data_IF_119671271203
#
_entry.id   IF_119671271203
#
_cell.length_a   1.000
_cell.length_b   1.000
_cell.length_c   1.000
_cell.angle_alpha   90.00
_cell.angle_beta   90.00
_cell.angle_gamma   90.00
#
_symmetry.space_group_name_H-M   'P 1'
#
loop_
_entity.id
_entity.type
_entity.pdbx_description
1 polymer ?
#
# COMPACT_ATOMS: atom_id res chain seq x y z
N UNK A 1 32.17 9.65 -35.19
CA UNK A 1 32.64 11.16 -34.13
C UNK A 1 30.87 11.36 -33.45
N UNK A 2 31.35 11.77 -32.04
CA UNK A 2 30.48 11.99 -31.46
C UNK A 2 29.51 13.32 -31.28
N UNK A 3 28.36 13.37 -31.56
CA UNK A 3 27.63 14.38 -31.24
C UNK A 3 27.62 15.19 -30.17
N UNK A 4 28.36 16.32 -29.85
CA UNK A 4 28.15 16.72 -28.31
C UNK A 4 26.63 17.62 -28.19
N UNK A 5 25.94 17.23 -27.36
CA UNK A 5 24.73 18.02 -27.28
C UNK A 5 25.65 19.23 -26.15
N UNK A 6 25.58 20.21 -27.13
CA UNK A 6 25.79 21.52 -26.30
C UNK A 6 24.47 22.49 -25.59
N UNK A 7 24.20 22.46 -24.46
CA UNK A 7 23.29 22.87 -24.22
C UNK A 7 23.31 24.34 -24.50
N UNK A 8 22.51 25.09 -25.38
CA UNK A 8 22.96 26.47 -25.75
C UNK A 8 21.82 27.61 -24.64
N UNK A 9 22.41 28.05 -23.72
CA UNK A 9 22.04 29.09 -22.51
C UNK A 9 22.06 30.41 -23.14
N UNK A 10 20.65 30.47 -24.28
CA UNK A 10 20.41 31.85 -24.36
C UNK A 10 20.67 32.91 -23.64
N UNK A 11 21.61 34.15 -23.87
CA UNK A 11 21.44 35.12 -22.65
C UNK A 11 20.78 36.27 -22.51
N UNK A 12 19.34 36.21 -23.16
CA UNK A 12 18.39 37.13 -23.63
C UNK A 12 16.89 36.91 -22.89
N UNK A 13 16.83 37.05 -21.70
CA UNK A 13 15.80 37.66 -20.91
C UNK A 13 16.07 37.41 -19.49
N UNK A 14 16.92 38.13 -18.80
CA UNK A 14 16.92 38.34 -17.45
C UNK A 14 15.50 38.81 -16.58
N UNK A 15 14.35 37.28 -16.71
CA UNK A 15 13.44 37.24 -15.89
C UNK A 15 13.97 36.90 -14.99
N UNK A 16 14.04 37.58 -13.84
CA UNK A 16 14.33 36.68 -11.86
C UNK A 16 13.65 35.64 -11.61
N UNK A 17 14.20 34.47 -12.70
CA UNK A 17 13.53 33.37 -12.04
C UNK A 17 14.20 33.27 -11.00
N UNK A 18 13.04 33.56 -9.91
CA UNK A 18 13.22 32.75 -8.96
C UNK A 18 13.85 31.33 -8.87
N UNK A 19 15.29 31.34 -8.17
CA UNK A 19 16.21 30.16 -8.18
C UNK A 19 15.15 29.28 -7.33
N UNK A 20 14.88 28.07 -8.07
CA UNK A 20 14.00 27.00 -7.43
C UNK A 20 14.80 26.83 -6.27
N UNK A 21 14.19 26.44 -5.01
CA UNK A 21 14.65 26.32 -3.64
C UNK A 21 15.24 25.36 -3.59
N UNK A 22 15.96 24.72 -2.56
CA UNK A 22 17.41 23.57 -3.11
C UNK A 22 16.17 22.36 -2.34
N UNK A 23 15.15 22.71 -1.70
CA UNK A 23 14.10 21.63 -1.69
C UNK A 23 12.87 21.37 -2.75
N UNK A 24 13.18 21.91 -3.32
CA UNK A 24 11.86 21.88 -4.73
C UNK A 24 12.92 21.37 -5.48
N UNK A 25 14.27 21.66 -5.84
CA UNK A 25 15.72 20.93 -6.79
C UNK A 25 15.15 19.34 -6.44
N UNK A 26 15.60 19.07 -4.80
CA UNK A 26 15.35 17.80 -4.15
C UNK A 26 14.40 16.98 -4.57
N UNK A 27 13.30 17.54 -4.52
CA UNK A 27 12.07 16.46 -5.22
C UNK A 27 11.51 16.37 -6.20
N UNK A 28 11.84 17.65 -7.51
CA UNK A 28 12.02 17.22 -7.91
C UNK A 28 12.65 16.38 -8.44
N UNK A 29 13.78 16.37 -8.13
CA UNK A 29 14.91 14.92 -8.47
C UNK A 29 14.40 13.49 -7.94
N UNK A 30 13.27 13.45 -7.43
CA UNK A 30 12.69 12.23 -7.10
C UNK A 30 11.62 11.77 -8.06
N UNK A 31 11.43 10.82 -8.66
CA UNK A 31 10.34 9.98 -9.75
C UNK A 31 9.51 9.82 -9.35
N UNK A 32 9.43 9.39 -7.92
CA UNK A 32 8.30 8.60 -7.01
C UNK A 32 7.34 9.98 -6.71
N UNK A 33 6.22 10.33 -6.91
CA UNK A 33 5.63 10.78 -6.23
C UNK A 33 5.50 10.81 -4.22
N UNK A 34 5.44 9.30 -4.05
CA UNK A 34 5.11 9.25 -2.86
C UNK A 34 6.52 8.99 -2.07
N UNK A 35 7.70 8.93 -2.63
CA UNK A 35 9.07 9.32 -2.02
C UNK A 35 8.61 10.81 -1.77
N UNK A 36 8.51 11.72 -2.75
CA UNK A 36 8.42 13.04 -2.66
C UNK A 36 7.56 13.64 -1.50
N UNK A 37 6.34 13.04 -1.12
CA UNK A 37 5.45 13.66 0.08
C UNK A 37 5.72 13.15 1.06
N UNK A 38 7.23 11.58 1.26
CA UNK A 38 7.16 11.29 2.35
C UNK A 38 8.58 12.03 3.05
N UNK A 39 9.26 12.42 2.36
CA UNK A 39 10.43 13.09 2.44
C UNK A 39 10.52 14.58 2.76
N UNK A 40 9.01 15.32 1.73
CA UNK A 40 9.01 16.73 2.38
C UNK A 40 8.39 16.72 3.79
N UNK A 41 6.95 15.49 3.97
CA UNK A 41 7.06 15.66 5.41
C UNK A 41 7.44 15.26 6.38
N UNK A 42 8.84 14.49 6.20
CA UNK A 42 10.14 14.56 7.44
C UNK A 42 10.81 15.75 7.49
N UNK A 43 11.58 16.23 6.36
CA UNK A 43 12.07 17.63 6.37
C UNK A 43 11.10 18.43 7.03
N UNK A 44 10.20 18.43 6.81
CA UNK A 44 9.51 19.55 7.68
C UNK A 44 9.35 19.19 8.82
N UNK A 45 9.08 18.21 9.65
CA UNK A 45 9.44 17.11 10.92
C UNK A 45 11.09 17.83 11.26
N UNK A 46 11.65 17.61 10.65
CA UNK A 46 13.17 17.59 11.17
C UNK A 46 13.30 19.23 11.27
N UNK A 47 12.99 20.33 10.28
CA UNK A 47 13.14 21.52 10.51
C UNK A 47 12.43 22.59 11.68
N UNK A 48 10.62 21.62 11.40
CA UNK A 48 9.71 22.37 12.09
C UNK A 48 9.07 23.70 11.39
N UNK A 49 8.29 24.62 11.85
CA UNK A 49 7.78 25.37 10.83
C UNK A 49 8.33 27.12 11.51
N UNK A 50 9.18 27.35 12.45
CA UNK A 50 9.55 29.09 12.46
C UNK A 50 10.14 29.49 11.47
N UNK A 51 10.82 28.80 10.51
CA UNK A 51 11.46 29.45 9.03
C UNK A 51 10.66 28.69 7.79
N UNK A 52 10.62 29.31 6.66
CA UNK A 52 9.58 28.70 5.33
C UNK A 52 11.28 27.31 5.09
N UNK A 53 10.82 26.29 4.75
CA UNK A 53 11.91 25.49 4.73
C UNK A 53 12.62 24.82 3.76
N UNK A 54 12.38 26.24 2.71
CA UNK A 54 13.88 26.27 1.59
C UNK A 54 15.04 26.68 2.36
N UNK A 55 14.86 28.17 3.24
CA UNK A 55 15.43 28.51 4.33
C UNK A 55 16.13 27.75 5.17
N UNK A 56 15.71 26.81 5.77
CA UNK A 56 16.37 26.09 6.83
C UNK A 56 17.03 25.15 6.57
N UNK A 57 16.57 24.08 4.89
CA UNK A 57 17.80 23.68 4.19
C UNK A 57 19.10 24.51 4.05
N UNK A 58 18.49 25.77 3.39
CA UNK A 58 19.78 26.27 2.75
C UNK A 58 20.47 26.33 3.87
N UNK A 59 20.64 26.85 5.05
CA UNK A 59 20.77 27.48 6.19
C UNK A 59 21.85 26.07 6.60
N UNK A 60 21.16 25.02 6.65
CA UNK A 60 21.40 23.89 7.39
C UNK A 60 22.45 23.44 7.22
N UNK A 61 22.51 22.89 4.91
CA UNK A 61 23.67 22.49 4.43
C UNK A 61 24.79 23.07 4.58
N UNK A 62 24.95 24.33 4.88
CA UNK A 62 25.87 25.39 4.79
C UNK A 62 26.37 25.48 5.97
N UNK A 63 26.31 24.60 7.40
CA UNK A 63 27.03 24.33 8.88
C UNK A 63 28.24 23.15 8.25
N UNK A 64 29.00 23.57 9.69
CA UNK A 64 30.03 22.47 9.94
C UNK A 64 29.26 21.32 10.34
N UNK A 65 30.54 20.23 9.79
CA UNK A 65 29.81 19.07 9.55
C UNK A 65 29.70 18.39 11.16
N UNK A 66 30.41 18.98 12.57
CA UNK A 66 30.03 18.88 13.81
C UNK A 66 28.68 19.33 14.15
N UNK A 67 28.62 20.36 13.45
CA UNK A 67 26.86 21.09 14.01
C UNK A 67 26.19 20.70 12.91
N UNK A 68 26.27 20.05 12.18
CA UNK A 68 25.16 18.96 11.16
C UNK A 68 24.98 17.31 11.92
N UNK A 69 25.97 16.94 12.77
CA UNK A 69 26.32 15.95 13.29
C UNK A 69 25.31 15.99 14.81
N UNK A 70 25.90 17.12 15.22
CA UNK A 70 24.74 17.78 16.89
C UNK A 70 23.17 17.79 16.57
N UNK A 71 23.01 18.63 15.10
CA UNK A 71 21.38 18.48 14.96
C UNK A 71 20.88 16.90 15.00
N UNK A 72 21.37 16.12 13.86
CA UNK A 72 21.28 14.90 13.69
C UNK A 72 21.20 14.28 14.99
N UNK A 73 22.26 13.99 16.06
CA UNK A 73 21.50 13.28 17.35
C UNK A 73 20.72 14.14 18.46
N UNK A 74 20.80 15.37 18.27
CA UNK A 74 19.25 15.89 18.87
C UNK A 74 18.04 15.37 18.51
N UNK A 75 17.94 15.27 17.28
CA UNK A 75 16.82 15.19 16.63
C UNK A 75 16.23 13.64 16.83
N UNK A 76 17.65 12.74 16.80
CA UNK A 76 17.57 11.35 16.92
C UNK A 76 16.64 11.48 18.48
N UNK A 77 17.50 11.84 19.65
CA UNK A 77 17.12 11.99 21.34
C UNK A 77 15.15 12.52 21.04
N UNK A 78 14.78 13.80 20.46
CA UNK A 78 13.49 14.49 19.92
C UNK A 78 12.61 12.94 19.67
N UNK A 79 13.40 12.40 18.67
CA UNK A 79 12.03 10.88 17.88
C UNK A 79 12.28 10.03 19.11
N UNK A 80 13.05 9.62 20.16
CA UNK A 80 13.07 8.75 20.89
C UNK A 80 11.97 9.04 22.33
N UNK A 81 11.97 10.25 22.13
CA UNK A 81 11.25 10.88 23.62
C UNK A 81 9.57 10.70 22.89
N UNK A 82 9.57 11.06 21.57
CA UNK A 82 8.13 10.56 21.05
C UNK A 82 7.78 9.15 20.72
N UNK A 83 8.80 8.50 21.24
CA UNK A 83 8.68 6.49 21.20
C UNK A 83 8.28 6.34 19.63
N UNK A 84 8.80 7.00 18.67
CA UNK A 84 8.66 6.50 17.38
C UNK A 84 9.36 5.11 16.98
N UNK A 85 8.89 4.32 16.33
CA UNK A 85 9.44 2.99 16.00
C UNK A 85 11.02 3.34 15.37
N UNK A 86 11.49 2.52 15.16
CA UNK A 86 13.23 2.56 14.51
C UNK A 86 12.93 2.52 13.06
N UNK A 87 11.95 1.82 12.53
CA UNK A 87 11.78 1.78 10.98
C UNK A 87 11.16 3.47 10.48
N UNK A 88 10.56 4.14 11.41
CA UNK A 88 9.76 5.64 11.33
C UNK A 88 11.08 6.53 11.44
N UNK A 89 12.32 6.35 12.54
CA UNK A 89 13.15 7.28 12.72
C UNK A 89 14.38 7.12 11.44
N UNK A 90 14.67 5.77 10.96
CA UNK A 90 15.68 5.23 9.78
C UNK A 90 15.00 5.79 8.70
N UNK A 91 13.23 6.12 8.31
CA UNK A 91 12.63 6.59 6.90
C UNK A 91 13.17 8.70 7.48
N UNK A 92 13.07 9.18 8.30
CA UNK A 92 13.58 10.71 8.54
C UNK A 92 14.98 10.81 8.50
N UNK A 93 15.71 9.54 8.82
CA UNK A 93 16.75 10.10 8.56
C UNK A 93 17.29 9.55 7.53
N UNK A 94 16.75 8.93 6.38
CA UNK A 94 16.98 8.73 4.92
C UNK A 94 16.63 9.90 4.21
N UNK A 95 15.59 10.59 4.61
CA UNK A 95 15.08 12.04 4.03
C UNK A 95 16.17 13.04 4.15
N UNK A 96 17.19 13.33 5.74
CA UNK A 96 17.87 14.19 5.87
C UNK A 96 19.11 13.51 4.94
N UNK A 97 19.38 12.39 5.21
CA UNK A 97 20.66 11.82 4.18
C UNK A 97 20.50 11.96 2.61
N UNK A 98 19.39 12.06 1.92
CA UNK A 98 19.10 12.52 0.95
C UNK A 98 19.41 13.71 0.66
N UNK A 99 18.62 14.94 1.17
CA UNK A 99 19.17 16.32 1.16
C UNK A 99 20.95 16.42 0.83
N UNK A 100 21.19 15.85 2.42
CA UNK A 100 22.71 16.15 2.59
C UNK A 100 23.87 15.97 0.87
N UNK A 101 23.04 14.44 0.40
CA UNK A 101 23.70 14.06 -0.59
C UNK A 101 23.68 14.92 -2.18
N UNK A 102 22.22 15.02 -2.24
CA UNK A 102 21.60 16.22 -3.09
C UNK A 102 22.42 17.60 -3.24
N UNK A 103 22.71 17.93 -2.15
CA UNK A 103 23.13 19.20 -1.74
C UNK A 103 24.67 19.55 -1.94
N UNK A 104 25.46 18.54 -1.66
CA UNK A 104 27.02 17.97 -2.31
C UNK A 104 27.05 18.11 -3.14
N UNK A 105 26.35 16.73 -4.08
CA UNK A 105 26.49 17.05 -5.66
C UNK A 105 26.37 18.34 -6.20
N UNK A 106 25.66 19.22 -5.77
CA UNK A 106 25.68 20.72 -5.91
C UNK A 106 26.75 21.81 -5.44
N UNK A 107 27.27 20.85 -4.51
CA UNK A 107 28.53 21.89 -3.99
C UNK A 107 27.84 22.69 -2.92
N UNK A 108 27.08 22.73 -2.47
CA UNK A 108 26.56 23.57 -1.46
C UNK A 108 26.36 22.90 -0.31
N UNK A 109 27.18 21.60 0.21
CA UNK A 109 27.13 20.86 1.15
C UNK A 109 28.65 20.55 1.47
N UNK A 110 29.13 20.67 2.31
CA UNK A 110 31.00 19.79 2.48
C UNK A 110 31.06 18.34 2.51
N UNK A 111 29.58 17.93 3.38
CA UNK A 111 29.15 16.62 3.29
C UNK A 111 28.38 15.83 2.47
N UNK A 112 28.04 14.93 2.05
CA UNK A 112 26.95 13.87 1.87
C UNK A 112 26.08 13.03 2.62
N UNK A 113 26.48 13.28 3.94
CA UNK A 113 25.86 12.54 4.64
C UNK A 113 26.26 11.09 5.18
N UNK A 114 26.99 10.67 4.80
CA UNK A 114 27.52 9.46 4.84
C UNK A 114 28.73 9.38 6.38
N UNK A 115 28.18 8.45 7.55
CA UNK A 115 28.93 8.23 8.61
C UNK A 115 28.64 9.59 9.69
N UNK A 116 27.58 10.18 9.62
CA UNK A 116 26.94 11.72 10.39
C UNK A 116 26.49 11.27 11.50
N UNK A 117 25.18 10.30 11.15
CA UNK A 117 24.81 9.75 12.26
C UNK A 117 24.54 8.07 11.81
N UNK A 118 24.22 7.44 12.61
CA UNK A 118 23.48 5.57 12.57
C UNK A 118 22.34 5.73 12.53
N UNK A 119 21.83 4.72 11.88
CA UNK A 119 20.52 4.56 11.80
C UNK A 119 20.11 3.42 13.28
N UNK A 120 19.02 3.70 13.37
CA UNK A 120 18.36 2.44 14.26
C UNK A 120 18.15 1.36 14.26
N UNK A 121 19.10 0.15 14.78
CA UNK A 121 18.95 -1.20 14.69
C UNK A 121 17.14 -1.65 14.95
N UNK A 122 16.61 -1.81 13.53
CA UNK A 122 15.18 -2.13 14.01
C UNK A 122 15.01 -3.58 14.18
N UNK A 123 14.47 -3.58 15.52
CA UNK A 123 14.28 -4.78 16.04
C UNK A 123 13.01 -5.46 15.34
N UNK A 124 12.68 -6.60 14.80
CA UNK A 124 12.04 -7.01 14.09
C UNK A 124 10.97 -7.16 15.12
N UNK A 125 10.02 -6.43 15.57
CA UNK A 125 8.67 -7.01 15.89
C UNK A 125 7.86 -6.12 15.43
N UNK A 126 7.31 -6.77 14.03
CA UNK A 126 5.70 -6.96 13.96
C UNK A 126 5.50 -8.37 13.20
N UNK A 127 4.53 -8.35 14.33
CA UNK A 127 3.69 -9.94 14.05
C UNK A 127 3.53 -10.11 12.14
N UNK A 128 4.19 -10.03 11.60
CA UNK A 128 3.73 -9.96 9.98
C UNK A 128 3.44 -11.07 10.11
N UNK A 129 2.87 -12.33 10.33
CA UNK A 129 2.53 -13.80 10.43
C UNK A 129 0.93 -13.46 9.48
N UNK A 130 0.99 -13.97 8.43
CA UNK A 130 -0.80 -13.71 8.43
C UNK A 130 -1.82 -14.44 8.79
N UNK A 131 -2.82 -14.30 7.88
CA UNK A 131 -4.01 -15.31 8.84
C UNK A 131 -4.26 -16.43 7.53
N UNK A 132 -4.59 -17.80 8.21
CA UNK A 132 -4.57 -18.82 8.11
C UNK A 132 -5.97 -18.69 6.90
N UNK A 133 -6.49 -20.29 6.08
CA UNK A 133 -7.25 -20.24 4.89
C UNK A 133 -8.46 -19.80 5.42
N UNK A 134 -8.83 -20.74 6.76
CA UNK A 134 -10.19 -20.67 7.43
C UNK A 134 -10.90 -18.97 7.43
N UNK A 135 -9.71 -18.47 8.20
CA UNK A 135 -9.98 -17.19 8.18
C UNK A 135 -10.12 -15.76 6.53
N UNK A 136 -9.42 -16.00 5.64
CA UNK A 136 -9.37 -15.58 4.60
C UNK A 136 -10.99 -16.05 3.84
N UNK A 137 -11.45 -17.03 4.33
CA UNK A 137 -12.80 -17.79 4.08
C UNK A 137 -13.76 -16.88 5.03
N UNK A 138 -13.53 -16.77 6.05
CA UNK A 138 -14.36 -15.85 6.85
C UNK A 138 -14.74 -14.23 6.72
N UNK A 139 -13.59 -13.79 5.73
CA UNK A 139 -13.29 -12.82 5.41
C UNK A 139 -14.15 -12.74 4.08
N UNK A 140 -14.27 -13.27 3.37
CA UNK A 140 -14.72 -13.36 1.71
C UNK A 140 -16.42 -13.62 1.84
N UNK A 141 -16.96 -14.02 3.12
CA UNK A 141 -18.32 -14.18 4.20
C UNK A 141 -18.80 -13.02 4.49
N UNK A 142 -17.73 -12.58 5.14
CA UNK A 142 -18.06 -10.92 5.87
C UNK A 142 -19.34 -10.03 5.60
N UNK A 143 -18.62 -9.56 4.30
CA UNK A 143 -19.86 -8.51 3.44
C UNK A 143 -21.14 -8.88 3.28
N UNK A 144 -21.57 -10.11 3.36
CA UNK A 144 -22.98 -10.31 2.69
C UNK A 144 -23.88 -10.46 4.62
N UNK A 145 -22.57 -11.12 5.74
CA UNK A 145 -23.22 -10.83 7.16
C UNK A 145 -23.06 -9.41 7.80
N UNK A 146 -22.70 -8.53 7.52
CA UNK A 146 -22.36 -7.26 7.84
C UNK A 146 -23.13 -6.42 7.69
N UNK A 147 -23.44 -6.47 6.24
CA UNK A 147 -24.15 -5.73 5.52
C UNK A 147 -25.57 -6.34 4.81
N UNK A 148 -26.69 -6.82 5.85
CA UNK A 148 -27.52 -8.05 5.25
C UNK A 148 -28.42 -7.25 4.22
N UNK A 149 -28.90 -8.00 2.83
CA UNK A 149 -29.91 -7.12 1.75
C UNK A 149 -30.86 -7.73 2.54
N UNK A 150 -32.01 -6.93 2.99
CA UNK A 150 -33.49 -7.23 3.34
C UNK A 150 -33.85 -7.31 1.76
N UNK A 151 -34.53 -8.86 1.51
CA UNK A 151 -36.11 -8.44 0.56
C UNK A 151 -36.66 -7.67 1.29
N UNK A 152 -37.29 -7.27 0.19
CA UNK A 152 -38.01 -6.03 0.29
C UNK A 152 -39.04 -5.78 1.39
N UNK A 153 -39.02 -4.86 2.08
CA UNK A 153 -40.34 -4.37 3.86
C UNK A 153 -41.36 -5.03 3.64
N UNK A 154 -41.47 -5.88 4.46
CA UNK A 154 -42.71 -6.34 4.82
C UNK A 154 -43.47 -5.49 5.49
N UNK A 155 -44.76 -5.16 4.53
CA UNK A 155 -45.33 -4.19 4.55
C UNK A 155 -46.27 -4.41 6.06
N UNK A 156 -46.36 -4.39 7.06
CA UNK A 156 -47.12 -4.35 8.02
C UNK A 156 -48.10 -3.19 7.74
N UNK A 157 -49.50 -3.85 7.60
CA UNK A 157 -50.15 -2.66 8.20
C UNK A 157 -50.77 -2.71 9.34
N UNK A 158 -50.29 -1.61 10.22
CA UNK A 158 -50.88 -1.15 11.61
C UNK A 158 -52.54 -0.33 11.14
N UNK A 159 -53.28 -0.96 12.29
CA UNK A 159 -54.62 -0.57 11.97
C UNK A 159 -55.19 1.01 11.72
N UNK A 160 -54.22 2.00 11.06
CA UNK A 160 -54.46 3.25 11.74
C UNK A 160 -53.47 3.87 10.45
N UNK A 161 -53.43 3.22 8.73
CA UNK A 161 -52.86 3.98 7.54
C UNK A 161 -52.06 4.70 7.94
N UNK A 162 -50.94 4.14 8.59
CA UNK A 162 -49.32 4.77 8.70
C UNK A 162 -48.53 4.00 8.47
N UNK A 163 -47.61 3.66 7.51
CA UNK A 163 -46.70 3.12 7.18
C UNK A 163 -45.26 3.56 8.07
N UNK A 164 -44.49 2.25 9.20
CA UNK A 164 -43.59 3.31 9.92
C UNK A 164 -42.42 2.24 9.57
N UNK A 165 -41.06 2.56 8.69
CA UNK A 165 -40.10 1.92 9.41
C UNK A 165 -38.94 2.34 10.91
N UNK A 166 -39.23 0.87 11.16
CA UNK A 166 -38.72 1.10 12.71
C UNK A 166 -37.02 0.88 12.75
N UNK A 167 -36.65 1.43 11.77
CA UNK A 167 -35.12 1.54 11.75
C UNK A 167 -34.47 3.42 11.39
N UNK A 168 -35.51 4.00 11.71
CA UNK A 168 -35.39 5.75 12.18
C UNK A 168 -35.26 6.04 12.98
N UNK A 169 -34.18 5.54 13.98
CA UNK A 169 -33.65 6.89 15.16
C UNK A 169 -32.43 7.02 15.01
N UNK A 170 -31.45 8.00 14.81
CA UNK A 170 -30.05 8.89 14.71
C UNK A 170 -29.79 8.83 13.24
N UNK A 171 -29.23 10.02 12.94
CA UNK A 171 -28.53 10.76 12.16
C UNK A 171 -29.11 11.28 11.16
N UNK A 172 -29.84 12.43 11.27
CA UNK A 172 -30.00 13.32 10.10
C UNK A 172 -28.82 14.21 9.89
N UNK A 173 -27.98 13.82 8.70
CA UNK A 173 -27.53 14.37 7.66
C UNK A 173 -26.59 13.20 6.99
N UNK A 174 -26.50 12.36 7.17
CA UNK A 174 -25.62 11.00 6.13
C UNK A 174 -26.46 10.45 5.11
N UNK A 175 -26.22 10.42 3.92
CA UNK A 175 -26.67 10.12 2.59
C UNK A 175 -26.53 8.16 3.14
N UNK A 176 -27.97 7.59 3.15
CA UNK A 176 -27.88 6.29 3.07
C UNK A 176 -27.34 5.80 1.84
N UNK A 177 -26.54 4.73 2.50
CA UNK A 177 -25.66 4.07 1.18
C UNK A 177 -26.56 2.71 1.05
N UNK A 178 -26.84 2.11 0.61
CA UNK A 178 -27.70 0.86 0.05
C UNK A 178 -26.70 -0.08 0.35
N UNK A 179 -27.35 -0.82 1.33
CA UNK A 179 -26.46 -2.59 1.75
C UNK A 179 -25.75 -3.40 0.24
N UNK A 180 -26.42 -3.37 -0.15
CA UNK A 180 -25.99 -4.34 -1.81
C UNK A 180 -25.24 -3.74 -2.29
N UNK A 181 -24.97 -2.14 -2.22
CA UNK A 181 -23.94 -1.46 -2.78
C UNK A 181 -22.46 -1.70 -1.68
N UNK A 182 -22.20 -1.39 -0.49
CA UNK A 182 -21.46 -1.63 0.28
C UNK A 182 -21.01 -3.03 0.32
N UNK A 183 -22.04 -4.11 0.39
CA UNK A 183 -21.92 -5.51 0.40
C UNK A 183 -20.55 -5.93 -1.00
N UNK A 184 -21.01 -5.57 -2.59
CA UNK A 184 -20.58 -5.92 -3.18
C UNK A 184 -19.48 -4.88 -3.38
N UNK A 185 -19.15 -3.76 -3.18
CA UNK A 185 -18.20 -3.25 -3.18
C UNK A 185 -17.02 -3.78 -2.14
N UNK A 186 -17.28 -3.79 -1.26
CA UNK A 186 -16.47 -4.76 -0.04
C UNK A 186 -15.80 -6.12 -0.52
N UNK A 187 -17.14 -7.09 -0.62
CA UNK A 187 -16.39 -8.20 -1.49
C UNK A 187 -15.65 -8.67 -2.72
N UNK A 188 -15.81 -7.12 -3.82
CA UNK A 188 -15.20 -7.26 -5.27
C UNK A 188 -13.83 -6.81 -4.65
N UNK A 189 -13.52 -5.28 -3.74
CA UNK A 189 -11.80 -5.29 -3.11
C UNK A 189 -11.39 -6.27 -2.23
N UNK A 190 -12.08 -7.29 -1.60
CA UNK A 190 -11.16 -8.46 -0.84
C UNK A 190 -11.06 -9.65 -1.65
N UNK A 191 -12.05 -10.01 -2.50
CA UNK A 191 -11.38 -10.88 -3.80
C UNK A 191 -9.69 -10.03 -4.28
N UNK A 192 -9.76 -8.96 -4.90
CA UNK A 192 -8.90 -8.61 -5.62
C UNK A 192 -7.46 -8.80 -4.49
N UNK A 193 -7.87 -8.43 -3.24
CA UNK A 193 -6.73 -8.59 -2.24
C UNK A 193 -6.36 -9.72 -1.89
N UNK A 194 -7.26 -11.25 -1.81
CA UNK A 194 -6.78 -12.17 -1.64
C UNK A 194 -6.84 -13.01 -2.51
N UNK A 195 -7.50 -12.71 -3.68
CA UNK A 195 -7.42 -14.04 -4.70
C UNK A 195 -6.07 -13.64 -5.87
N UNK A 196 -6.32 -12.33 -5.84
CA UNK A 196 -5.50 -11.83 -6.84
C UNK A 196 -3.80 -10.85 -6.18
N UNK A 197 -4.01 -11.56 -4.92
CA UNK A 197 -3.02 -11.37 -3.83
C UNK A 197 -2.32 -9.52 -4.34
N UNK A 198 -3.39 -8.73 -4.97
CA UNK A 198 -2.92 -7.18 -5.57
C UNK A 198 -2.51 -6.04 -4.02
N UNK A 199 -1.69 -5.91 -4.23
CA UNK A 199 -1.12 -4.34 -3.41
C UNK A 199 -2.13 -3.68 -3.21
N UNK A 200 -2.36 -2.82 -2.16
CA UNK A 200 -3.26 -1.84 -1.97
C UNK A 200 -3.84 -0.53 -2.99
N UNK A 201 -2.43 -0.16 -3.16
CA UNK A 201 -2.03 0.81 -4.51
C UNK A 201 -2.03 0.71 -5.19
N UNK A 202 -2.44 -0.67 -5.88
CA UNK A 202 -2.28 -0.71 -7.43
C UNK A 202 -4.10 -1.02 -7.23
N UNK A 203 -5.00 -1.26 -6.33
CA UNK A 203 -6.26 -1.34 -6.37
C UNK A 203 -6.81 -0.32 -6.27
N UNK A 204 -6.37 0.44 -5.39
CA UNK A 204 -6.97 2.29 -5.64
C UNK A 204 -6.57 2.98 -6.51
N UNK A 205 -5.53 2.34 -7.70
CA UNK A 205 -5.45 3.68 -8.70
C UNK A 205 -6.41 2.88 -9.82
N UNK A 206 -6.64 1.73 -10.19
CA UNK A 206 -7.51 1.39 -10.92
C UNK A 206 -8.98 2.20 -11.53
N UNK A 207 -8.76 1.87 -12.90
CA UNK A 207 -10.39 2.90 -13.64
C UNK A 207 -11.37 1.64 -14.10
N UNK A 208 -12.32 1.91 -14.39
CA UNK A 208 -13.42 0.99 -14.88
C UNK A 208 -12.77 1.07 -15.95
N UNK A 209 -11.61 1.44 -16.59
CA UNK A 209 -11.88 0.93 -18.06
C UNK A 209 -10.70 -0.03 -17.69
N UNK A 210 -10.00 -0.48 -16.56
CA UNK A 210 -8.75 -1.56 -16.87
C UNK A 210 -9.70 -2.71 -16.58
N UNK A 211 -10.89 -3.11 -15.97
CA UNK A 211 -11.59 -4.04 -15.92
C UNK A 211 -12.56 -4.79 -17.11
N UNK A 212 -12.10 -6.04 -17.68
CA UNK A 212 -12.70 -6.43 -19.10
C UNK A 212 -13.49 -8.00 -18.15
N UNK A 213 -15.04 -7.67 -18.03
CA UNK A 213 -15.34 -8.90 -17.45
C UNK A 213 -15.51 -10.14 -18.72
N UNK A 214 -15.32 -9.64 -20.21
CA UNK A 214 -15.40 -10.96 -20.87
C UNK A 214 -14.25 -11.85 -21.07
N UNK A 215 -13.17 -11.42 -21.01
CA UNK A 215 -11.56 -12.24 -20.71
C UNK A 215 -11.25 -12.25 -19.65
N UNK A 216 -12.29 -11.72 -18.63
CA UNK A 216 -11.64 -12.11 -17.12
C UNK A 216 -10.35 -11.10 -16.28
N UNK A 217 -10.07 -10.03 -16.86
CA UNK A 217 -8.57 -9.80 -17.24
C UNK A 217 -8.76 -7.83 -16.49
N UNK A 218 -7.66 -7.92 -15.72
CA UNK A 218 -7.70 -6.66 -15.33
C UNK A 218 -6.10 -6.28 -15.70
N UNK A 219 -6.15 -4.72 -15.90
CA UNK A 219 -4.98 -3.70 -16.28
C UNK A 219 -4.56 -3.30 -15.15
N UNK A 220 -3.22 -3.30 -14.22
CA UNK A 220 -2.82 -3.14 -13.09
C UNK A 220 -1.53 -1.88 -13.31
N UNK A 221 -1.25 -0.97 -12.92
CA UNK A 221 -0.07 -0.69 -13.07
C UNK A 221 0.86 -1.40 -12.26
N UNK A 222 2.11 -1.38 -13.12
CA UNK A 222 3.09 -2.61 -13.14
C UNK A 222 4.37 -1.73 -12.11
N UNK A 223 4.97 -3.01 -11.52
CA UNK A 223 5.97 -2.15 -10.22
C UNK A 223 7.49 -1.42 -11.31
N UNK A 224 7.28 -0.96 -12.57
CA UNK A 224 8.28 -0.99 -13.68
C UNK A 224 8.48 1.00 -13.40
N UNK A 225 9.27 1.81 -14.21
CA UNK A 225 9.46 2.56 -13.97
C UNK A 225 8.45 3.61 -15.71
N UNK A 226 7.63 4.59 -15.19
CA UNK A 226 6.30 4.37 -16.00
C UNK A 226 5.19 4.27 -15.96
N UNK A 227 4.00 4.58 -17.47
CA UNK A 227 2.51 3.95 -16.85
C UNK A 227 2.95 2.78 -17.05
N UNK A 228 3.40 1.90 -17.45
CA UNK A 228 3.72 0.56 -17.89
C UNK A 228 2.21 -0.76 -17.13
N UNK A 229 1.08 -0.85 -17.72
CA UNK A 229 -0.11 -1.68 -17.14
C UNK A 229 0.31 -2.71 -17.53
N UNK A 230 0.22 -3.85 -16.66
CA UNK A 230 0.54 -5.61 -16.56
C UNK A 230 -1.13 -5.98 -16.70
N UNK A 231 -1.01 -6.42 -17.32
CA UNK A 231 -2.65 -7.57 -17.18
C UNK A 231 -2.22 -8.63 -16.27
N UNK A 232 -3.41 -8.82 -15.46
CA UNK A 232 -3.58 -10.18 -14.91
C UNK A 232 -5.23 -10.62 -15.04
N UNK A 233 -5.27 -11.40 -14.61
CA UNK A 233 -6.22 -12.72 -14.94
C UNK A 233 -7.16 -12.86 -13.60
N UNK A 234 -8.43 -12.96 -13.34
CA UNK A 234 -9.15 -12.67 -12.57
C UNK A 234 -9.82 -14.14 -12.35
N UNK A 235 -10.42 -14.58 -11.37
CA UNK A 235 -10.63 -15.44 -11.31
C UNK A 235 -12.51 -15.62 -11.25
N UNK A 236 -13.83 -16.55 -11.91
CA UNK A 236 -14.67 -16.43 -11.81
C UNK A 236 -15.50 -15.95 -10.80
N UNK A 237 -15.02 -15.78 -9.45
CA UNK A 237 -15.65 -15.33 -8.63
C UNK A 237 -15.58 -14.00 -8.06
N UNK A 238 -14.22 -13.19 -8.69
CA UNK A 238 -13.76 -12.28 -8.23
C UNK A 238 -13.95 -11.25 -9.64
N UNK A 239 -14.39 -11.52 -10.96
CA UNK A 239 -14.98 -11.08 -12.05
C UNK A 239 -16.46 -10.58 -11.70
N UNK A 240 -17.26 -11.70 -11.05
CA UNK A 240 -18.66 -11.47 -10.36
C UNK A 240 -18.90 -10.42 -9.51
N UNK A 241 -18.23 -10.52 -8.46
CA UNK A 241 -18.46 -9.84 -7.65
C UNK A 241 -17.82 -8.21 -8.29
N UNK A 242 -16.42 -8.17 -9.25
CA UNK A 242 -16.64 -6.62 -9.55
C UNK A 242 -17.90 -6.34 -10.56
N UNK A 243 -18.33 -7.14 -11.19
CA UNK A 243 -19.69 -7.12 -12.23
C UNK A 243 -20.82 -6.80 -11.62
N UNK A 244 -21.48 -7.40 -10.36
CA UNK A 244 -22.18 -6.90 -9.51
C UNK A 244 -22.02 -5.84 -8.97
N UNK A 245 -20.51 -5.00 -8.15
CA UNK A 245 -20.22 -4.32 -7.38
C UNK A 245 -20.92 -3.04 -8.64
N UNK A 246 -20.27 -3.45 -10.09
CA UNK A 246 -20.18 -2.02 -11.01
C UNK A 246 -21.82 -1.21 -11.61
N UNK A 247 -22.79 -2.90 -11.14
CA UNK A 247 -24.18 -2.95 -11.43
C UNK A 247 -24.96 -2.01 -10.54
N UNK A 248 -24.47 -2.59 -9.07
CA UNK A 248 -25.26 -1.77 -7.98
C UNK A 248 -24.80 -0.23 -7.89
N UNK A 249 -23.65 -0.09 -8.22
CA UNK A 249 -23.51 1.32 -8.02
C UNK A 249 -23.45 1.89 -9.06
N UNK A 250 -24.18 1.60 -10.16
CA UNK A 250 -24.51 2.89 -11.23
C UNK A 250 -23.08 3.32 -11.78
N UNK A 251 -22.00 3.22 -11.63
CA UNK A 251 -20.92 3.84 -12.13
C UNK A 251 -19.95 3.02 -12.81
N UNK A 252 -19.10 3.79 -13.92
CA UNK A 252 -18.24 2.97 -14.21
C UNK A 252 -18.89 3.17 -16.19
N UNK A 253 -19.35 3.78 -16.58
CA UNK A 253 -19.94 4.24 -17.81
C UNK A 253 -18.54 5.20 -18.79
N UNK A 254 -18.19 6.18 -17.95
CA UNK A 254 -16.72 6.56 -18.36
C UNK A 254 -15.49 5.48 -17.75
N UNK A 255 -14.79 5.47 -19.36
CA UNK A 255 -13.53 4.05 -19.13
C UNK A 255 -12.51 4.87 -17.70
N UNK A 256 -12.42 6.08 -17.69
CA UNK A 256 -11.51 6.97 -16.69
C UNK A 256 -11.99 7.27 -15.38
N UNK A 257 -13.06 6.94 -14.96
CA UNK A 257 -13.59 7.04 -13.76
C UNK A 257 -12.89 5.81 -12.90
N UNK A 258 -12.94 5.99 -11.73
CA UNK A 258 -12.11 5.12 -10.53
C UNK A 258 -13.07 3.72 -10.39
N UNK A 259 -12.06 2.43 -10.65
CA UNK A 259 -13.06 1.49 -10.12
C UNK A 259 -13.86 1.40 -9.04
N UNK A 260 -13.16 1.72 -7.86
CA UNK A 260 -13.87 1.72 -6.45
C UNK A 260 -13.82 3.14 -5.99
N UNK A 261 -15.35 3.70 -5.68
CA UNK A 261 -15.53 5.11 -5.16
C UNK A 261 -15.74 4.30 -3.79
N UNK A 262 -15.43 5.67 -2.99
CA UNK A 262 -15.52 5.36 -1.59
C UNK A 262 -16.92 5.97 -1.42
N UNK A 263 -17.51 4.90 -0.22
CA UNK A 263 -18.78 5.11 0.27
C UNK A 263 -18.65 5.59 1.92
N UNK A 264 -18.17 7.00 2.19
CA UNK A 264 -18.40 7.80 3.09
C UNK A 264 -19.87 8.41 2.97
N UNK A 265 -20.34 8.32 3.88
CA UNK A 265 -21.73 8.87 4.23
C UNK A 265 -21.33 10.66 4.30
N UNK A 266 -20.37 10.94 4.64
CA UNK A 266 -20.06 12.63 4.51
C UNK A 266 -20.43 13.33 2.98
N UNK A 267 -21.29 14.26 2.40
CA UNK A 267 -21.35 14.15 0.72
C UNK A 267 -20.00 14.35 0.07
N UNK A 268 -19.21 15.06 0.66
CA UNK A 268 -17.69 15.57 0.33
C UNK A 268 -16.95 14.73 -0.09
N UNK A 269 -16.68 13.05 0.48
CA UNK A 269 -16.03 11.87 -0.08
C UNK A 269 -16.58 10.79 -0.95
N UNK A 270 -17.84 11.05 -0.84
CA UNK A 270 -19.00 10.01 -1.33
C UNK A 270 -18.48 10.13 -2.86
N UNK A 271 -18.04 9.16 -3.76
CA UNK A 271 -18.18 8.81 -5.37
C UNK A 271 -16.73 9.00 -5.79
N UNK A 272 -15.48 9.84 -4.56
CA UNK A 272 -14.41 9.71 -5.15
C UNK A 272 -14.19 8.79 -5.05
N UNK A 273 -12.53 8.99 -5.43
CA UNK A 273 -11.77 7.55 -5.52
C UNK A 273 -11.21 7.12 -4.17
N UNK A 274 -11.50 5.76 -4.28
CA UNK A 274 -11.07 4.71 -2.74
C UNK A 274 -9.92 5.28 -2.42
N UNK A 275 -9.42 5.63 -1.09
CA UNK A 275 -8.13 6.13 -1.03
C UNK A 275 -7.32 4.84 -0.41
N UNK A 276 -5.91 4.89 -0.65
CA UNK A 276 -5.29 4.26 0.18
C UNK A 276 -5.66 3.71 1.65
N UNK A 277 -5.85 5.13 2.62
CA UNK A 277 -6.57 5.53 3.81
C UNK A 277 -7.38 4.17 4.09
N UNK A 278 -8.71 4.61 3.45
CA UNK A 278 -10.35 4.05 3.40
C UNK A 278 -9.43 2.77 3.12
N UNK A 279 -9.07 2.23 2.00
CA UNK A 279 -8.77 0.95 1.44
C UNK A 279 -8.34 0.25 3.40
N UNK A 280 -7.19 0.50 3.60
CA UNK A 280 -6.41 0.04 4.95
C UNK A 280 -7.47 0.27 6.29
N UNK A 281 -8.19 0.92 6.36
CA UNK A 281 -9.32 1.04 7.11
C UNK A 281 -10.51 -0.21 7.32
N UNK A 282 -10.93 -0.29 5.82
CA UNK A 282 -11.87 -0.88 5.59
C UNK A 282 -11.53 -2.73 5.84
N UNK A 283 -10.26 -3.00 5.46
CA UNK A 283 -9.47 -4.68 5.96
C UNK A 283 -9.24 -4.54 7.43
N UNK A 284 -9.05 -3.09 7.81
CA UNK A 284 -8.84 -3.56 9.27
C UNK A 284 -10.34 -3.79 10.25
N UNK A 285 -11.28 -2.90 9.51
CA UNK A 285 -12.68 -3.35 10.26
C UNK A 285 -13.53 -4.62 9.75
N UNK A 286 -12.76 -5.08 8.74
CA UNK A 286 -13.17 -6.96 8.29
C UNK A 286 -12.67 -7.54 9.47
N UNK A 287 -11.25 -7.29 9.43
CA UNK A 287 -10.00 -7.94 10.67
C UNK A 287 -10.66 -8.23 12.34
N UNK A 288 -11.11 -7.19 12.68
CA UNK A 288 -12.26 -6.94 13.64
C UNK A 288 -13.48 -7.61 13.37
N UNK A 289 -14.18 -7.27 12.75
CA UNK A 289 -15.46 -8.36 12.61
C UNK A 289 -15.48 -9.84 12.38
N UNK A 290 -14.12 -10.56 12.05
CA UNK A 290 -13.71 -11.65 11.59
C UNK A 290 -13.00 -12.09 13.01
N UNK A 291 -12.97 -11.81 14.38
CA UNK A 291 -12.49 -11.87 15.44
C UNK A 291 -11.08 -11.41 15.53
N UNK A 292 -10.43 -10.99 14.96
CA UNK A 292 -8.62 -10.37 14.76
C UNK A 292 -8.49 -9.21 14.93
N UNK A 293 -7.55 -8.90 16.63
CA UNK A 293 -7.08 -7.87 17.12
C UNK A 293 -6.57 -6.47 15.68
N UNK A 294 -6.55 -7.09 14.71
CA UNK A 294 -5.63 -6.22 14.26
C UNK A 294 -5.65 -6.90 12.54
N UNK A 295 -5.85 -6.48 11.04
CA UNK A 295 -5.69 -6.88 10.21
C UNK A 295 -5.03 -5.65 9.01
N UNK A 296 -3.80 -6.07 8.23
CA UNK A 296 -3.81 -5.15 7.55
C UNK A 296 -4.04 -5.69 5.86
N UNK A 297 -3.71 -4.96 4.63
CA UNK A 297 -3.78 -5.19 3.32
C UNK A 297 -2.46 -5.88 3.27
N UNK A 298 -1.57 -5.56 4.02
CA UNK A 298 -0.25 -6.15 3.88
C UNK A 298 -0.08 -7.59 4.18
N UNK A 299 -0.82 -7.84 5.13
CA UNK A 299 -1.12 -9.20 5.97
C UNK A 299 -1.66 -10.19 4.73
N UNK A 300 -3.04 -9.46 5.01
CA UNK A 300 -3.55 -10.04 3.83
C UNK A 300 -3.17 -10.41 2.82
N UNK A 301 -2.22 -10.12 1.89
CA UNK A 301 -0.95 -10.12 0.45
C UNK A 301 -0.51 -11.52 0.85
N UNK A 302 0.26 -11.10 2.51
CA UNK A 302 1.18 -12.60 2.65
C UNK A 302 0.34 -13.71 3.06
N UNK A 303 -0.96 -13.38 3.15
CA UNK A 303 -1.67 -14.82 3.64
C UNK A 303 -1.97 -15.52 2.20
N UNK A 304 -2.38 -15.11 1.80
CA UNK A 304 -2.24 -15.18 0.20
C UNK A 304 -1.36 -15.44 -0.27
N UNK A 305 -0.24 -15.47 -0.65
CA UNK A 305 0.89 -15.49 -1.17
C UNK A 305 1.18 -17.02 -0.24
N UNK A 306 1.13 -17.20 0.97
CA UNK A 306 1.60 -18.17 1.82
C UNK A 306 0.42 -19.51 1.48
N UNK A 307 -1.09 -19.04 1.38
CA UNK A 307 -2.16 -20.36 0.92
C UNK A 307 -1.58 -20.57 -0.14
N UNK A 308 -0.99 -19.82 -1.52
CA UNK A 308 -0.93 -20.40 -2.57
C UNK A 308 0.56 -20.90 -3.26
N UNK A 309 1.26 -21.02 -2.12
CA UNK A 309 2.30 -21.59 -1.96
C UNK A 309 2.07 -23.30 -1.36
N UNK A 310 1.40 -23.06 -0.35
CA UNK A 310 0.92 -24.36 0.29
C UNK A 310 -0.38 -24.98 -0.80
N UNK A 311 -1.08 -24.66 -1.56
CA UNK A 311 -1.94 -25.16 -2.76
C UNK A 311 -1.34 -25.57 -3.54
N UNK A 312 -0.03 -25.09 -3.74
CA UNK A 312 0.99 -25.29 -4.86
C UNK A 312 1.90 -26.28 -4.85
N UNK A 313 2.09 -26.78 -3.57
CA UNK A 313 3.24 -27.60 -3.21
C UNK A 313 4.24 -27.35 -3.17
N UNK A 314 4.43 -25.85 -3.05
CA UNK A 314 5.73 -24.55 -2.85
C UNK A 314 6.19 -24.38 -4.28
N UNK A 315 5.59 -24.59 -5.29
CA UNK A 315 5.88 -23.92 -6.84
C UNK A 315 5.74 -22.32 -6.64
N UNK A 316 7.60 -22.34 -6.27
CA UNK A 316 7.40 -20.52 -6.09
C UNK A 316 7.34 -20.03 -7.18
N UNK A 317 7.63 -20.80 -8.92
CA UNK A 317 7.68 -19.82 -10.38
C UNK A 317 5.88 -19.64 -10.12
N UNK A 318 5.23 -20.92 -9.80
CA UNK A 318 4.20 -20.28 -10.32
C UNK A 318 3.01 -18.72 -9.04
N UNK A 319 3.60 -19.03 -7.99
CA UNK A 319 3.16 -17.98 -6.89
C UNK A 319 3.57 -16.93 -7.39
N UNK A 320 4.91 -17.16 -7.82
CA UNK A 320 5.79 -15.69 -8.23
C UNK A 320 5.06 -15.15 -9.18
N UNK A 321 4.48 -15.59 -10.30
CA UNK A 321 3.28 -14.96 -10.99
C UNK A 321 2.08 -15.02 -10.74
N UNK A 322 1.57 -15.71 -9.61
CA UNK A 322 0.85 -14.68 -9.09
C UNK A 322 0.76 -13.08 -8.18
N UNK A 323 2.12 -13.35 -7.88
CA UNK A 323 2.34 -12.39 -6.58
C UNK A 323 3.14 -10.95 -7.46
N UNK A 324 3.72 -11.58 -8.26
CA UNK A 324 4.46 -10.19 -9.26
C UNK A 324 5.17 -9.47 -8.51
N UNK A 325 6.24 -10.77 -7.61
CA UNK A 325 7.40 -9.87 -7.05
C UNK A 325 8.59 -10.07 -8.17
N UNK A 326 9.07 -9.10 -7.97
CA UNK A 326 10.75 -8.68 -9.23
C UNK A 326 11.96 -9.73 -8.83
N UNK A 327 11.88 -10.16 -7.67
CA UNK A 327 12.80 -10.90 -7.15
C UNK A 327 12.09 -12.40 -6.31
N UNK A 328 13.03 -13.35 -7.30
CA UNK A 328 12.68 -14.30 -6.30
C UNK A 328 13.02 -14.52 -4.99
N UNK A 329 13.83 -13.78 -4.27
CA UNK A 329 14.94 -13.96 -2.96
C UNK A 329 13.48 -13.67 -1.77
N UNK A 330 12.36 -12.49 -2.42
CA UNK A 330 11.35 -12.62 -1.64
C UNK A 330 10.54 -13.27 -1.25
N UNK A 331 10.60 -14.63 -2.56
CA UNK A 331 9.31 -15.64 -2.00
C UNK A 331 10.43 -16.54 -1.16
N UNK A 332 11.45 -17.10 -1.08
CA UNK A 332 12.37 -17.77 -0.58
C UNK A 332 11.62 -17.37 0.89
N UNK A 333 11.76 -16.01 1.15
CA UNK A 333 11.33 -15.84 2.78
C UNK A 333 10.09 -16.26 3.22
N UNK A 334 9.29 -16.90 2.43
CA UNK A 334 7.89 -17.20 2.52
C UNK A 334 7.94 -18.78 2.42
N UNK A 335 8.54 -19.65 1.62
CA UNK A 335 8.94 -20.59 1.39
C UNK A 335 10.36 -21.22 3.10
N UNK A 336 10.68 -20.63 2.75
CA UNK A 336 11.52 -20.73 4.69
C UNK A 336 10.83 -21.05 5.63
N UNK A 337 9.48 -20.30 5.78
CA UNK A 337 8.95 -20.08 6.46
C UNK A 337 8.22 -21.09 6.68
N UNK A 338 7.45 -22.17 5.93
CA UNK A 338 6.74 -23.34 5.64
C UNK A 338 7.26 -24.22 6.40
N UNK A 339 8.62 -24.74 6.31
CA UNK A 339 9.06 -25.87 6.65
C UNK A 339 9.86 -26.34 7.40
N UNK A 340 10.45 -26.94 8.24
CA UNK A 340 11.63 -27.47 8.51
C UNK A 340 12.24 -28.55 7.34
N UNK A 341 12.42 -27.33 6.55
CA UNK A 341 13.76 -28.09 5.31
C UNK A 341 14.55 -28.70 5.57
N UNK A 342 15.38 -27.87 7.06
CA UNK A 342 16.77 -28.60 7.80
C UNK A 342 15.82 -29.76 7.88
N UNK A 343 14.80 -30.30 8.69
CA UNK A 343 15.28 -31.28 9.63
C UNK A 343 14.24 -32.43 8.65
N UNK A 344 13.56 -32.09 7.35
CA UNK A 344 13.88 -33.04 6.48
C UNK A 344 14.73 -33.75 5.48
N UNK A 345 15.11 -32.36 5.07
CA UNK A 345 16.84 -32.83 4.78
C UNK A 345 17.84 -33.69 5.24
N UNK A 346 17.37 -33.23 6.70
CA UNK A 346 18.39 -34.08 7.64
C UNK A 346 18.51 -35.12 7.50
N UNK A 347 16.89 -35.71 7.43
CA UNK A 347 15.92 -37.19 7.63
C UNK A 347 16.47 -37.88 6.28
N UNK A 348 16.31 -36.92 5.36
CA UNK A 348 16.67 -37.57 4.15
C UNK A 348 18.40 -37.67 3.93
N UNK A 349 19.33 -36.79 4.49
CA UNK A 349 20.04 -36.98 4.34
C UNK A 349 20.96 -38.53 5.77
N UNK A 350 20.02 -38.31 6.29
CA UNK A 350 20.49 -39.46 7.50
C UNK A 350 19.89 -40.90 6.73
N UNK A 351 18.54 -41.04 6.46
CA UNK A 351 18.01 -42.18 5.47
C UNK A 351 19.47 -42.87 4.36
N UNK A 352 20.29 -41.47 3.79
CA UNK A 352 21.05 -41.82 2.27
C UNK A 352 22.37 -42.48 3.12
N UNK A 353 22.83 -41.97 4.45
CA UNK A 353 23.87 -42.01 5.06
C UNK A 353 24.06 -43.42 5.41
N UNK A 354 22.62 -43.65 6.10
CA UNK A 354 22.26 -44.56 6.59
C UNK A 354 22.19 -46.02 5.50
N UNK A 355 21.77 -45.68 4.35
CA UNK A 355 21.57 -46.55 3.76
C UNK A 355 20.16 -47.07 3.13
N UNK A 356 19.20 -46.59 4.06
CA UNK A 356 18.07 -46.83 3.79
C UNK A 356 17.21 -46.27 2.93
N UNK A 357 16.83 -47.32 2.05
CA UNK A 357 16.09 -46.77 0.30
C UNK A 357 14.25 -46.37 0.58
N UNK A 358 14.23 -45.47 0.39
CA UNK A 358 13.28 -44.42 0.58
C UNK A 358 11.79 -45.66 -0.13
N UNK A 359 10.99 -46.17 0.74
CA UNK A 359 9.41 -46.75 0.73
C UNK A 359 9.12 -46.09 -0.72
N UNK A 360 8.73 -46.49 -2.15
CA UNK A 360 7.75 -46.40 -2.87
C UNK A 360 6.66 -45.98 -2.69
N UNK A 361 6.48 -44.55 -2.85
CA UNK A 361 4.71 -44.53 -2.98
C UNK A 361 4.47 -42.96 -3.66
#
# INVERSE_FOLDING_TARGET
>A
MPQELAIVVHESALVPVQQPDLISLLLNDKRSPHTRDAYARDLRDFFGDAIPIGEACARFVQLPVPAIRLALLTYKTKLRERAMSEATINRRFAAIRSLLKFAHRIGQCATDGTNIAEGEKVTAYRDTRGVDVATLRKLLAAPAKRFPVREAPHIYKDGKDRYIDVCQSVCVRAREIPNALRQSRDLALLHLLIENALRRGEVCKLDCGDFDASTRSLWILGKGRGNQKERVSLSPTCTLAITNYLTHSEHGSDRTEPLFISLDSRPAFYGARLSDAGLYSLVGEYGVWVGLKRLTPHQLRHSAITAALDATGGDVRKVQRLSRHKKLETLMIYDDSRADHQGEVSGLLSDLVMGRKKPRS
#
